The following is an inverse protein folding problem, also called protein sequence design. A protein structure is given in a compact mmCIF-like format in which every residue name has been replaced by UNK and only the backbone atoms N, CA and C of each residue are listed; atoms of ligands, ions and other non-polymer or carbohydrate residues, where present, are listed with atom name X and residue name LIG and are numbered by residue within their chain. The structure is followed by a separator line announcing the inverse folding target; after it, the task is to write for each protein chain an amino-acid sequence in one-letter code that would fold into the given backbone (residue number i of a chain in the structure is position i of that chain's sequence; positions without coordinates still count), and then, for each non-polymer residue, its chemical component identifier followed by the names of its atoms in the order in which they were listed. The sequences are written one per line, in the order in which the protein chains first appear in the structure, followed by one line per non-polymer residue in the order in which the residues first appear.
data_IF_133534463895
#
_entry.id   IF_133534463895
#
_cell.length_a   1.000
_cell.length_b   1.000
_cell.length_c   1.000
_cell.angle_alpha   90.00
_cell.angle_beta   90.00
_cell.angle_gamma   90.00
#
_symmetry.space_group_name_H-M   'P 1'
#
loop_
_entity.id
_entity.type
_entity.pdbx_description
1 polymer ?
#
# COMPACT_ATOMS: atom_id res chain seq x y z
N UNK A 1 -4.26 -2.20 63.33
CA UNK A 1 -3.98 -1.39 62.10
C UNK A 1 -2.42 -1.04 61.63
N UNK A 2 -1.55 -0.96 62.09
CA UNK A 2 0.10 -1.23 61.20
C UNK A 2 0.26 -2.33 60.71
N UNK A 3 -0.04 -3.56 61.14
CA UNK A 3 0.21 -4.75 60.14
C UNK A 3 -0.58 -4.71 58.73
N UNK A 4 -1.74 -4.19 59.14
CA UNK A 4 -2.64 -4.20 57.53
C UNK A 4 -2.28 -2.70 56.87
N UNK A 5 -1.66 -1.70 57.22
CA UNK A 5 -0.71 -0.74 56.18
C UNK A 5 0.14 -1.56 55.58
N UNK A 6 0.88 -2.04 56.57
CA UNK A 6 2.46 -2.71 55.80
C UNK A 6 1.93 -3.75 54.88
N UNK A 7 0.89 -4.39 54.72
CA UNK A 7 1.04 -5.37 54.22
C UNK A 7 -0.06 -4.78 52.36
N UNK A 8 -0.62 -3.73 52.53
CA UNK A 8 -1.10 -3.24 51.95
C UNK A 8 0.41 -2.40 50.85
N UNK A 9 0.98 -1.65 51.41
CA UNK A 9 2.05 -1.36 51.18
C UNK A 9 3.02 -2.39 49.91
N UNK A 10 3.31 -3.52 50.96
CA UNK A 10 4.54 -4.00 50.11
C UNK A 10 3.45 -4.92 48.67
N UNK A 11 2.01 -4.77 48.97
CA UNK A 11 1.40 -5.19 47.68
C UNK A 11 1.44 -3.99 46.97
N UNK A 12 1.08 -2.87 46.67
CA UNK A 12 1.50 -1.70 45.89
C UNK A 12 3.16 -1.59 45.65
N UNK A 13 3.84 -1.77 46.26
CA UNK A 13 5.23 -1.54 45.50
C UNK A 13 5.60 -3.13 44.72
N UNK A 14 5.04 -4.38 44.95
CA UNK A 14 4.93 -5.70 44.08
C UNK A 14 4.32 -4.82 42.60
N UNK A 15 2.81 -4.52 43.04
CA UNK A 15 2.37 -4.78 41.53
C UNK A 15 2.95 -3.06 40.74
N UNK A 16 3.80 -2.46 41.38
CA UNK A 16 4.88 -1.58 40.57
C UNK A 16 6.21 -1.90 40.15
N UNK A 17 6.46 -2.83 40.80
CA UNK A 17 7.66 -3.90 40.39
C UNK A 17 7.54 -4.53 38.78
N UNK A 18 6.50 -5.27 38.75
CA UNK A 18 5.43 -5.92 37.97
C UNK A 18 5.16 -5.17 36.54
N UNK A 19 4.89 -3.98 37.31
CA UNK A 19 4.41 -2.95 35.86
C UNK A 19 5.58 -2.16 35.04
N UNK A 20 6.82 -2.24 35.54
CA UNK A 20 7.84 -2.00 35.19
C UNK A 20 8.57 -2.68 34.56
N UNK A 21 8.92 -4.13 35.19
CA UNK A 21 9.27 -5.34 34.11
C UNK A 21 8.29 -5.25 33.02
N UNK A 22 6.86 -5.17 32.83
CA UNK A 22 6.27 -5.51 31.47
C UNK A 22 6.70 -4.19 30.92
N UNK A 23 6.78 -3.23 30.78
CA UNK A 23 6.87 -2.03 30.29
C UNK A 23 8.18 -1.88 29.61
N UNK A 24 9.07 -2.46 30.10
CA UNK A 24 10.65 -2.35 29.91
C UNK A 24 10.61 -3.71 28.20
N UNK A 25 9.85 -4.68 28.41
CA UNK A 25 9.74 -5.40 27.42
C UNK A 25 8.92 -4.83 25.96
N UNK A 26 8.28 -3.78 26.21
CA UNK A 26 7.98 -3.27 24.96
C UNK A 26 8.65 -2.16 24.45
N UNK A 27 9.71 -1.89 24.99
CA UNK A 27 10.27 -0.83 24.79
C UNK A 27 12.45 -1.13 23.79
N UNK A 28 12.10 -2.42 23.92
CA UNK A 28 13.79 -3.03 23.13
C UNK A 28 13.47 -3.32 21.81
N UNK A 29 12.42 -2.96 20.79
CA UNK A 29 11.80 -2.95 19.49
C UNK A 29 12.32 -1.47 19.04
N UNK A 30 13.16 -0.79 19.18
CA UNK A 30 13.60 0.28 18.14
C UNK A 30 14.87 0.10 18.54
N UNK A 31 15.43 -1.06 17.03
CA UNK A 31 17.14 -0.48 16.85
C UNK A 31 17.35 0.91 16.47
N UNK A 32 17.94 1.46 17.90
CA UNK A 32 18.74 2.94 17.61
C UNK A 32 19.78 2.24 15.88
N UNK A 33 19.37 2.75 14.65
CA UNK A 33 19.96 2.73 13.28
C UNK A 33 21.62 3.89 14.31
N UNK A 34 22.29 3.24 14.37
CA UNK A 34 23.57 3.54 14.86
C UNK A 34 23.78 4.32 13.59
N UNK A 35 23.86 5.54 12.99
CA UNK A 35 23.98 6.48 12.46
C UNK A 35 25.89 6.30 12.37
N UNK A 36 26.05 4.75 11.71
CA UNK A 36 27.73 4.72 11.78
C UNK A 36 27.41 5.82 10.03
N UNK A 37 28.37 6.73 10.34
CA UNK A 37 28.66 7.60 9.11
C UNK A 37 30.05 6.63 8.98
N UNK A 38 29.96 5.70 8.50
CA UNK A 38 31.16 5.40 7.64
C UNK A 38 31.25 6.41 7.13
N UNK A 39 31.66 7.30 6.91
CA UNK A 39 32.58 8.26 5.46
C UNK A 39 33.66 7.41 4.57
N UNK A 40 32.58 6.07 3.70
CA UNK A 40 33.16 5.97 2.69
C UNK A 40 32.97 7.14 1.67
N UNK A 41 34.06 7.31 1.36
CA UNK A 41 34.28 8.70 -0.19
C UNK A 41 33.29 8.14 -0.58
N UNK A 42 32.79 8.84 -1.31
CA UNK A 42 31.39 8.73 -2.23
C UNK A 42 32.14 8.68 -3.36
N UNK A 43 32.41 7.65 -4.39
CA UNK A 43 32.91 7.19 -5.30
C UNK A 43 31.61 7.78 -5.89
N UNK A 44 31.54 9.18 -6.88
CA UNK A 44 30.20 9.63 -7.24
C UNK A 44 30.22 8.31 -8.64
N UNK A 45 29.56 7.90 -7.91
CA UNK A 45 28.55 6.87 -8.90
C UNK A 45 28.07 7.81 -9.99
N UNK A 46 28.60 8.16 -11.40
CA UNK A 46 27.79 8.56 -12.52
C UNK A 46 26.59 7.42 -13.05
N UNK A 47 25.96 7.97 -12.40
CA UNK A 47 24.47 7.01 -12.40
C UNK A 47 24.22 8.19 -13.69
N UNK A 48 24.28 7.61 -15.00
CA UNK A 48 24.12 8.45 -16.23
C UNK A 48 22.54 9.11 -16.29
N UNK A 49 21.82 8.30 -15.92
CA UNK A 49 20.36 8.56 -15.23
C UNK A 49 20.05 9.35 -15.08
N UNK A 50 20.80 10.53 -13.97
CA UNK A 50 21.08 11.69 -13.07
C UNK A 50 21.60 12.92 -13.90
N UNK A 51 22.35 12.85 -14.79
CA UNK A 51 22.77 13.79 -15.55
C UNK A 51 21.91 13.82 -17.34
N UNK A 52 21.19 12.86 -17.28
CA UNK A 52 19.92 12.83 -18.45
C UNK A 52 18.78 13.34 -18.85
N UNK A 53 18.53 14.41 -19.10
CA UNK A 53 16.89 14.92 -19.51
C UNK A 53 16.21 13.85 -19.58
N UNK A 54 15.44 13.59 -18.57
CA UNK A 54 14.58 12.54 -18.52
C UNK A 54 13.28 13.08 -19.22
N UNK A 55 12.28 12.09 -20.12
CA UNK A 55 11.22 12.47 -20.34
C UNK A 55 10.18 12.93 -19.15
N UNK A 56 9.46 13.73 -19.05
CA UNK A 56 8.51 14.40 -18.33
C UNK A 56 7.75 12.73 -17.40
N UNK A 57 7.73 12.39 -15.69
CA UNK A 57 7.91 11.37 -15.04
C UNK A 57 6.41 11.06 -15.08
N UNK A 58 5.49 12.59 -15.53
CA UNK A 58 4.09 12.18 -15.68
C UNK A 58 3.58 11.78 -17.33
N UNK A 59 4.42 11.68 -18.72
CA UNK A 59 4.54 10.99 -19.15
C UNK A 59 4.78 9.73 -19.62
N UNK A 60 5.76 8.76 -18.73
CA UNK A 60 6.33 7.97 -18.53
C UNK A 60 4.87 6.82 -18.13
N UNK A 61 4.30 6.48 -18.53
CA UNK A 61 2.88 5.28 -18.52
C UNK A 61 3.76 4.14 -18.57
N UNK A 62 3.99 3.22 -16.94
CA UNK A 62 4.36 1.99 -16.98
C UNK A 62 3.76 0.72 -18.10
N UNK A 63 4.48 0.70 -18.96
CA UNK A 63 3.77 -0.33 -20.45
C UNK A 63 3.87 -1.40 -19.57
N UNK A 64 1.99 -2.02 -19.41
CA UNK A 64 1.16 -2.97 -18.95
C UNK A 64 0.32 -2.79 -17.50
N UNK A 65 1.29 -1.14 -16.75
CA UNK A 65 -0.35 -1.37 -15.65
C UNK A 65 -1.34 -1.25 -15.78
N UNK A 66 -2.11 -1.79 -14.97
CA UNK A 66 -3.74 -1.55 -15.05
C UNK A 66 -4.07 -0.76 -15.14
N UNK A 67 -4.93 0.23 -15.63
CA UNK A 67 -5.72 1.73 -15.51
C UNK A 67 -5.95 1.40 -14.11
N UNK A 68 -5.88 2.43 -13.58
CA UNK A 68 -6.58 3.21 -12.19
C UNK A 68 -8.20 3.00 -12.60
N UNK A 69 -9.31 2.74 -11.74
CA UNK A 69 -10.52 2.91 -11.92
C UNK A 69 -10.81 4.45 -11.34
N UNK A 70 -11.48 4.82 -12.56
CA UNK A 70 -12.09 6.59 -12.22
C UNK A 70 -12.82 6.62 -11.32
N UNK A 71 -13.01 7.85 -10.44
CA UNK A 71 -13.50 8.37 -9.44
C UNK A 71 -15.29 7.86 -9.29
N UNK A 72 -15.79 7.94 -10.74
CA UNK A 72 -17.33 7.12 -10.86
C UNK A 72 -17.38 5.34 -10.33
N UNK A 73 -16.10 5.05 -10.61
CA UNK A 73 -16.33 3.51 -10.37
C UNK A 73 -15.69 3.09 -8.50
N UNK A 74 -16.13 4.33 -7.69
CA UNK A 74 -16.44 4.07 -6.08
C UNK A 74 -17.48 3.21 -5.96
N UNK A 75 -17.26 1.96 -4.99
CA UNK A 75 -17.96 1.14 -4.40
C UNK A 75 -18.94 0.31 -5.87
N UNK A 76 -18.31 0.34 -6.65
CA UNK A 76 -19.08 -0.42 -7.81
C UNK A 76 -18.62 -2.35 -7.48
N UNK A 77 -17.56 -2.30 -6.83
CA UNK A 77 -17.08 -3.50 -6.76
C UNK A 77 -17.80 -4.30 -5.42
N UNK A 78 -18.64 -5.20 -6.11
CA UNK A 78 -19.29 -5.92 -4.95
C UNK A 78 -18.51 -7.51 -4.73
N UNK A 79 -18.08 -7.94 -3.65
CA UNK A 79 -17.38 -8.85 -3.36
C UNK A 79 -18.02 -10.26 -3.18
N UNK A 80 -18.96 -10.66 -3.06
CA UNK A 80 -20.31 -11.72 -3.32
C UNK A 80 -20.17 -11.87 -5.04
N UNK A 81 -20.55 -11.10 -5.67
CA UNK A 81 -20.33 -10.76 -7.28
C UNK A 81 -19.39 -11.19 -7.52
N UNK A 82 -18.28 -10.54 -7.05
CA UNK A 82 -16.56 -10.54 -7.96
C UNK A 82 -16.60 -10.05 -9.01
N UNK A 83 -15.79 -10.52 -10.41
CA UNK A 83 -15.94 -10.18 -11.50
C UNK A 83 -17.61 -9.91 -12.21
N UNK A 84 -18.77 -10.35 -11.59
CA UNK A 84 -20.00 -10.16 -12.22
C UNK A 84 -20.43 -8.68 -11.77
N UNK A 85 -20.11 -8.18 -10.70
CA UNK A 85 -19.83 -6.79 -10.49
C UNK A 85 -19.46 -5.76 -11.63
N UNK A 86 -18.58 -5.83 -12.08
CA UNK A 86 -17.41 -5.15 -13.10
C UNK A 86 -18.10 -5.70 -14.45
N UNK A 87 -18.58 -6.82 -14.80
CA UNK A 87 -18.75 -7.27 -15.84
C UNK A 87 -20.06 -6.83 -16.86
N UNK A 88 -20.83 -6.24 -15.53
CA UNK A 88 -22.43 -5.82 -16.24
C UNK A 88 -21.95 -4.75 -16.48
N UNK A 89 -20.69 -3.74 -16.85
CA UNK A 89 -20.51 -2.63 -17.88
C UNK A 89 -19.45 -3.90 -18.92
N UNK A 90 -18.46 -3.71 -18.18
CA UNK A 90 -17.14 -4.56 -18.84
C UNK A 90 -17.22 -5.26 -19.93
N UNK A 91 -18.43 -6.20 -20.30
CA UNK A 91 -18.55 -7.08 -21.01
C UNK A 91 -19.57 -7.31 -22.51
N UNK A 92 -19.79 -5.84 -22.42
CA UNK A 92 -20.77 -5.60 -23.18
C UNK A 92 -20.27 -3.80 -23.98
N UNK A 93 -20.01 -4.25 -24.79
CA UNK A 93 -19.84 -3.28 -26.21
C UNK A 93 -20.75 -1.94 -26.03
N UNK A 94 -22.09 -2.44 -25.69
CA UNK A 94 -23.24 -1.42 -25.94
C UNK A 94 -23.24 -0.53 -24.73
N UNK A 95 -22.48 -0.54 -23.50
CA UNK A 95 -22.64 0.22 -22.41
C UNK A 95 -21.49 1.09 -22.38
N UNK A 96 -20.47 1.13 -23.50
CA UNK A 96 -19.75 2.37 -23.74
C UNK A 96 -18.24 2.28 -22.43
N UNK A 97 -18.63 1.39 -21.59
CA UNK A 97 -17.32 0.63 -21.41
C UNK A 97 -16.32 -0.02 -21.79
N UNK A 98 -15.33 0.19 -21.45
CA UNK A 98 -14.36 -0.03 -22.25
C UNK A 98 -14.22 -1.63 -21.77
N UNK A 99 -13.90 -2.95 -23.01
CA UNK A 99 -14.37 -4.24 -22.67
C UNK A 99 -13.07 -4.57 -22.37
N UNK A 100 -12.93 -6.04 -21.37
CA UNK A 100 -11.99 -6.42 -21.56
C UNK A 100 -10.96 -6.83 -22.46
N UNK A 101 -9.58 -6.52 -22.29
CA UNK A 101 -8.37 -7.16 -23.26
C UNK A 101 -8.36 -8.38 -23.39
N UNK A 102 -7.37 -8.96 -24.20
CA UNK A 102 -7.70 -10.75 -24.34
C UNK A 102 -6.74 -11.67 -23.11
N UNK A 103 -6.14 -10.04 -22.47
CA UNK A 103 -4.86 -10.78 -21.03
C UNK A 103 -5.44 -11.31 -19.83
N UNK A 104 -6.88 -10.84 -19.96
CA UNK A 104 -7.68 -11.15 -18.97
C UNK A 104 -8.69 -12.87 -18.87
N UNK A 105 -8.32 -13.27 -19.88
CA UNK A 105 -8.65 -14.55 -20.27
C UNK A 105 -7.59 -15.70 -20.62
N UNK A 106 -7.68 -17.03 -20.22
CA UNK A 106 -6.91 -18.02 -20.01
C UNK A 106 -6.70 -18.33 -21.38
N UNK A 107 -5.45 -18.77 -21.85
CA UNK A 107 -4.61 -18.06 -22.76
C UNK A 107 -4.78 -17.12 -23.93
N UNK A 108 -5.16 -15.97 -23.56
CA UNK A 108 -5.34 -14.44 -24.33
C UNK A 108 -6.56 -14.58 -25.00
N UNK A 109 -7.52 -15.38 -25.18
CA UNK A 109 -8.92 -15.68 -25.35
C UNK A 109 -10.17 -15.62 -25.00
N UNK A 110 -10.99 -14.16 -25.66
CA UNK A 110 -12.08 -13.77 -25.08
C UNK A 110 -12.96 -15.00 -25.00
N UNK A 111 -12.60 -15.92 -26.14
CA UNK A 111 -13.90 -16.96 -25.95
C UNK A 111 -14.10 -17.96 -24.62
N UNK A 112 -12.55 -18.10 -23.89
CA UNK A 112 -12.34 -18.41 -22.83
C UNK A 112 -12.96 -18.15 -21.48
N UNK A 113 -12.71 -18.76 -20.51
CA UNK A 113 -13.02 -18.20 -18.87
C UNK A 113 -12.28 -17.12 -18.61
N UNK A 114 -12.34 -16.10 -17.71
CA UNK A 114 -11.74 -15.26 -17.28
C UNK A 114 -11.08 -15.37 -16.26
N UNK A 115 -10.11 -15.58 -16.30
CA UNK A 115 -9.02 -16.24 -14.49
C UNK A 115 -8.62 -14.78 -13.80
N UNK A 116 -8.86 -13.99 -14.05
CA UNK A 116 -8.63 -12.35 -13.27
C UNK A 116 -10.08 -12.04 -12.78
N UNK A 117 -10.59 -12.94 -11.98
CA UNK A 117 -11.83 -12.56 -11.32
C UNK A 117 -12.00 -11.09 -10.01
N UNK A 118 -10.62 -10.76 -9.57
CA UNK A 118 -10.54 -9.74 -8.67
C UNK A 118 -10.25 -8.45 -9.25
N UNK A 119 -11.17 -7.86 -9.62
CA UNK A 119 -10.58 -6.89 -10.74
C UNK A 119 -9.77 -5.71 -9.96
N UNK A 120 -10.21 -5.69 -8.41
CA UNK A 120 -10.24 -4.51 -7.82
C UNK A 120 -8.30 -4.98 -7.00
N UNK A 121 -7.57 -6.08 -7.53
CA UNK A 121 -6.72 -6.84 -6.78
C UNK A 121 -5.30 -5.91 -7.71
N UNK A 122 -5.76 -5.10 -8.58
CA UNK A 122 -4.69 -4.49 -10.20
C UNK A 122 -5.39 -3.46 -10.17
N UNK A 123 -6.85 -2.71 -10.75
CA UNK A 123 -7.35 -1.77 -10.71
C UNK A 123 -7.38 -0.91 -9.46
N UNK A 124 -6.70 -0.23 -8.79
CA UNK A 124 -7.20 0.30 -7.63
C UNK A 124 -7.79 1.86 -8.07
N UNK A 125 -8.54 2.18 -6.99
CA UNK A 125 -9.15 3.65 -7.13
C UNK A 125 -7.98 4.87 -6.69
N UNK A 126 -7.82 5.50 -7.93
CA UNK A 126 -6.58 6.79 -7.53
C UNK A 126 -7.48 7.89 -6.81
N UNK A 127 -7.49 7.98 -6.16
CA UNK A 127 -7.57 9.51 -4.91
C UNK A 127 -6.04 10.48 -5.16
N UNK A 128 -6.22 11.35 -6.50
CA UNK A 128 -5.60 11.67 -7.01
C UNK A 128 -5.45 13.20 -6.31
N UNK A 129 -5.50 13.03 -4.81
CA UNK A 129 -5.57 14.52 -3.74
C UNK A 129 -4.00 15.36 -4.01
N UNK A 130 -2.86 14.35 -4.70
CA UNK A 130 -1.76 15.27 -5.05
C UNK A 130 -1.64 16.43 -6.21
N UNK A 131 -0.86 17.58 -6.10
CA UNK A 131 -0.84 17.91 -6.70
C UNK A 131 -0.13 17.56 -7.89
N UNK A 132 -0.21 17.19 -9.16
CA UNK A 132 0.63 16.94 -10.36
C UNK A 132 1.96 16.33 -10.37
N UNK A 133 2.67 17.22 -9.66
CA UNK A 133 3.97 17.83 -9.47
C UNK A 133 3.71 18.43 -7.88
N UNK A 134 5.37 18.49 -7.51
CA UNK A 134 5.98 19.18 -6.68
C UNK A 134 5.51 21.22 -6.66
N UNK A 135 4.48 21.84 -6.92
CA UNK A 135 4.25 22.74 -6.71
C UNK A 135 4.93 23.47 -5.10
N UNK A 136 5.79 24.22 -5.21
CA UNK A 136 6.45 25.01 -4.46
C UNK A 136 5.23 25.40 -3.41
N UNK A 137 4.93 25.17 -1.65
CA UNK A 137 4.13 26.35 -1.06
C UNK A 137 4.98 27.64 -1.20
#
# INVERSE_FOLDING_TARGET
MKKLKYTIFLFVIGLLIVAISVGSSFFSHTEPNEDQTEQQTAKTLLLPQLNEERADAATMVLVSAPPPQPADHINRWNPDLQQDSCLMCHALETTGAATLPEDHYYDNNRNNELYRTYCIQCHVTQEDDKPAFNRDN
#
